data_IF_621155374347
#
_entry.id   IF_621155374347
#
_cell.length_a   1.000
_cell.length_b   1.000
_cell.length_c   1.000
_cell.angle_alpha   90.00
_cell.angle_beta   90.00
_cell.angle_gamma   90.00
#
_symmetry.space_group_name_H-M   'P 1'
#
loop_
_entity.id
_entity.type
_entity.pdbx_description
1 polymer ?
#
# COMPACT_ATOMS: atom_id res chain seq x y z
N UNK A 1 -11.77 -14.89 0.66
CA UNK A 1 -10.34 -13.99 0.77
C UNK A 1 -9.26 -14.59 0.10
N UNK A 2 -8.38 -14.31 -0.62
CA UNK A 2 -7.02 -14.43 -0.78
C UNK A 2 -6.13 -13.41 -0.94
N UNK A 3 -4.96 -13.04 0.55
CA UNK A 3 -4.43 -12.34 0.73
C UNK A 3 -2.61 -13.00 0.25
N UNK A 4 -2.06 -11.76 -0.49
CA UNK A 4 -0.57 -12.47 -0.73
C UNK A 4 0.21 -10.80 -0.55
N UNK A 5 1.29 -10.83 0.62
CA UNK A 5 1.91 -10.50 0.54
C UNK A 5 3.29 -10.29 -0.13
N UNK A 6 3.76 -9.14 -0.79
CA UNK A 6 5.25 -8.78 -1.30
C UNK A 6 6.31 -8.06 -0.51
N UNK A 7 7.47 -8.36 0.56
CA UNK A 7 8.30 -7.39 0.80
C UNK A 7 9.29 -7.06 -0.25
N UNK A 8 9.49 -6.09 -0.91
CA UNK A 8 11.07 -5.50 -1.42
C UNK A 8 11.49 -4.28 -0.87
N UNK A 9 12.83 -4.09 -0.53
CA UNK A 9 13.31 -3.38 0.08
C UNK A 9 12.91 -1.92 -1.32
N UNK A 10 13.16 -2.66 -2.38
CA UNK A 10 13.85 -1.29 -3.27
C UNK A 10 13.32 -1.64 -4.82
N UNK A 11 12.46 -2.77 -4.84
CA UNK A 11 12.28 -3.32 -6.04
C UNK A 11 10.65 -3.01 -5.88
N UNK A 12 9.70 -2.32 -6.82
CA UNK A 12 7.91 -1.99 -7.40
C UNK A 12 8.02 -3.31 -7.66
N UNK A 13 6.89 -3.99 -7.25
CA UNK A 13 5.86 -4.81 -7.74
C UNK A 13 5.34 -4.57 -9.00
N UNK A 14 5.90 -5.38 -10.17
CA UNK A 14 5.12 -5.57 -11.36
C UNK A 14 4.37 -6.58 -12.14
N UNK A 15 3.88 -6.34 -13.49
CA UNK A 15 2.83 -7.48 -13.96
C UNK A 15 3.25 -8.82 -13.59
N UNK A 16 4.66 -9.23 -13.76
CA UNK A 16 4.54 -10.61 -13.44
C UNK A 16 3.87 -11.24 -12.29
N UNK A 17 4.19 -10.34 -11.46
CA UNK A 17 4.03 -11.40 -9.69
C UNK A 17 2.04 -11.19 -10.24
N UNK A 18 1.60 -10.12 -10.48
CA UNK A 18 0.16 -9.49 -10.83
C UNK A 18 -0.23 -10.81 -11.18
N UNK A 19 -0.15 -11.46 -12.68
CA UNK A 19 -0.71 -12.40 -13.52
C UNK A 19 0.06 -13.81 -12.35
N UNK A 20 1.15 -14.15 -11.62
CA UNK A 20 1.42 -15.01 -10.94
C UNK A 20 -0.22 -15.19 -10.18
N UNK A 21 -0.25 -14.45 -9.35
CA UNK A 21 -1.42 -13.87 -8.66
C UNK A 21 -2.45 -14.09 -9.13
N UNK A 22 -3.42 -13.87 -10.87
CA UNK A 22 -4.18 -14.41 -11.11
C UNK A 22 -4.18 -15.74 -11.48
N UNK A 23 -3.24 -16.16 -11.66
CA UNK A 23 -2.72 -18.03 -11.90
C UNK A 23 -3.43 -18.50 -10.65
N UNK A 24 -3.59 -17.78 -9.20
CA UNK A 24 -3.94 -18.27 -7.80
C UNK A 24 -5.43 -18.24 -8.11
N UNK A 25 -6.05 -17.07 -8.59
CA UNK A 25 -7.80 -16.66 -8.22
C UNK A 25 -8.25 -17.83 -9.24
N UNK A 26 -7.36 -18.25 -10.34
CA UNK A 26 -8.13 -19.01 -11.29
C UNK A 26 -9.09 -20.08 -10.65
N UNK A 27 -8.78 -20.26 -9.66
CA UNK A 27 -8.47 -21.63 -8.93
C UNK A 27 -9.90 -21.53 -7.54
N UNK A 28 -10.18 -20.26 -7.61
CA UNK A 28 -10.87 -19.73 -6.18
C UNK A 28 -12.71 -19.58 -6.82
N UNK A 29 -13.04 -19.21 -5.63
CA UNK A 29 -14.75 -18.61 -6.33
C UNK A 29 -15.18 -17.89 -7.07
N UNK A 30 -15.90 -17.87 -7.50
CA UNK A 30 -16.45 -16.12 -7.94
C UNK A 30 -16.51 -14.88 -7.02
N UNK A 31 -16.85 -15.62 -5.45
CA UNK A 31 -17.04 -14.30 -4.57
C UNK A 31 -15.50 -14.42 -3.37
N UNK A 32 -14.63 -14.40 -4.48
CA UNK A 32 -13.11 -13.98 -3.84
C UNK A 32 -12.91 -13.26 -3.98
N UNK A 33 -12.48 -11.99 -2.95
CA UNK A 33 -11.67 -10.92 -2.91
C UNK A 33 -10.24 -11.22 -2.98
N UNK A 34 -9.19 -10.69 -3.55
CA UNK A 34 -7.87 -10.72 -3.98
C UNK A 34 -7.52 -9.56 -2.78
N UNK A 35 -6.51 -9.41 -1.90
CA UNK A 35 -5.38 -7.90 -1.68
C UNK A 35 -4.17 -8.60 -2.19
N UNK A 36 -3.68 -7.86 -2.72
CA UNK A 36 -2.05 -8.03 -2.73
C UNK A 36 -1.71 -6.46 -1.86
N UNK A 37 -0.88 -6.87 -0.99
CA UNK A 37 -0.09 -5.82 -0.47
C UNK A 37 1.53 -5.74 -0.08
N UNK A 38 1.99 -4.23 -0.75
CA UNK A 38 3.67 -4.12 -1.26
C UNK A 38 4.25 -2.95 -0.30
N UNK A 39 5.06 -3.21 0.39
CA UNK A 39 5.89 -1.96 1.44
C UNK A 39 6.41 -1.71 0.07
N UNK A 40 7.12 -1.03 -1.51
CA UNK A 40 7.72 -0.43 -2.04
C UNK A 40 6.79 0.01 -3.05
N UNK A 41 5.40 -0.40 -2.83
CA UNK A 41 4.13 -0.23 -3.66
C UNK A 41 4.59 -1.09 -5.06
N UNK A 42 3.87 -0.39 -6.37
CA UNK A 42 3.34 -1.30 -7.98
C UNK A 42 4.13 -0.34 -8.69
N UNK A 43 4.43 -0.77 -9.91
CA UNK A 43 4.91 -0.37 -11.37
C UNK A 43 3.55 0.09 -12.01
N UNK A 44 4.14 1.39 -12.74
CA UNK A 44 2.24 1.83 -13.53
C UNK A 44 1.78 0.25 -14.13
N UNK A 45 2.79 0.21 -14.89
CA UNK A 45 1.99 -1.30 -15.96
C UNK A 45 1.85 -2.71 -14.82
N UNK A 46 1.97 -2.58 -13.84
CA UNK A 46 1.62 -3.60 -12.76
C UNK A 46 0.12 -3.06 -12.24
N UNK A 47 0.23 -1.97 -12.04
CA UNK A 47 -1.41 -1.38 -11.22
C UNK A 47 -2.40 -1.32 -12.62
N UNK A 48 -1.84 -1.46 -14.12
CA UNK A 48 -2.22 -1.76 -15.11
C UNK A 48 -2.90 -3.21 -15.82
N UNK A 49 -1.83 -3.92 -15.56
CA UNK A 49 -2.60 -5.22 -15.15
C UNK A 49 -3.57 -5.67 -14.36
N UNK A 50 -3.54 -4.83 -13.04
CA UNK A 50 -4.64 -5.51 -12.00
C UNK A 50 -5.75 -4.56 -12.32
N UNK A 51 -5.94 -3.29 -12.81
CA UNK A 51 -7.25 -3.00 -12.93
C UNK A 51 -7.79 -3.36 -14.34
N UNK A 52 -7.11 -3.94 -15.26
CA UNK A 52 -7.34 -5.07 -16.30
C UNK A 52 -8.19 -6.43 -15.97
N UNK A 53 -7.51 -6.73 -15.10
CA UNK A 53 -8.35 -8.39 -14.52
C UNK A 53 -9.44 -8.58 -14.21
N UNK A 54 -9.81 -9.62 -14.55
CA UNK A 54 -11.09 -9.89 -14.40
C UNK A 54 -11.64 -10.54 -12.78
N UNK A 55 -10.54 -10.57 -12.17
CA UNK A 55 -10.49 -10.93 -10.89
C UNK A 55 -10.54 -9.70 -10.04
N UNK A 56 -11.56 -9.98 -8.67
CA UNK A 56 -11.59 -8.71 -7.90
C UNK A 56 -10.46 -8.98 -6.94
N UNK A 57 -9.57 -7.39 -7.12
CA UNK A 57 -8.74 -7.84 -6.93
C UNK A 57 -8.48 -5.64 -6.14
N UNK A 58 -7.76 -6.01 -4.79
CA UNK A 58 -7.34 -4.65 -3.83
C UNK A 58 -5.55 -4.69 -3.97
N UNK A 59 -5.00 -3.24 -4.06
CA UNK A 59 -3.60 -3.17 -4.17
C UNK A 59 -3.21 -2.46 -3.27
N UNK A 60 -2.41 -2.67 -2.08
CA UNK A 60 -2.35 -2.44 -0.94
C UNK A 60 -1.11 -1.60 -0.55
N UNK A 61 -0.54 -0.74 -0.70
CA UNK A 61 1.04 -0.08 -0.19
C UNK A 61 0.82 0.47 1.01
N UNK A 62 1.86 -0.07 1.87
CA UNK A 62 2.61 0.02 3.16
C UNK A 62 2.93 1.27 3.21
N UNK A 63 2.88 2.12 3.97
CA UNK A 63 4.07 3.22 4.28
C UNK A 63 5.01 2.22 5.41
N UNK A 64 6.55 2.54 5.07
CA UNK A 64 7.31 1.44 5.65
C UNK A 64 8.49 2.51 5.48
N UNK A 65 9.27 3.31 6.19
CA UNK A 65 10.20 4.04 6.58
C UNK A 65 10.94 4.59 5.18
N UNK A 66 11.11 5.39 4.66
CA UNK A 66 11.31 6.02 3.66
C UNK A 66 13.47 5.67 3.65
N UNK A 67 13.75 4.59 2.88
CA UNK A 67 15.16 4.86 2.56
C UNK A 67 15.06 5.64 1.30
N UNK A 68 14.61 7.19 1.58
CA UNK A 68 15.44 7.87 0.53
C UNK A 68 16.94 7.68 -0.13
N UNK A 69 17.23 6.56 -1.11
CA UNK A 69 18.25 7.23 -1.60
C UNK A 69 17.98 7.86 -2.91
N UNK A 70 17.72 8.87 -2.98
CA UNK A 70 18.37 10.44 -4.26
C UNK A 70 19.50 9.04 -4.33
N UNK A 71 19.56 8.91 -5.79
CA UNK A 71 20.77 8.82 -6.46
C UNK A 71 21.68 9.86 -6.27
N UNK A 72 22.62 9.66 -5.39
CA UNK A 72 24.00 10.77 -5.83
C UNK A 72 24.87 9.99 -5.01
N UNK A 73 25.89 9.35 -5.71
CA UNK A 73 27.04 8.44 -5.75
C UNK A 73 27.99 9.63 -4.80
N UNK A 74 28.35 9.18 -3.75
CA UNK A 74 29.25 9.70 -3.08
C UNK A 74 28.95 9.51 -1.91
N UNK A 75 28.79 8.34 -0.49
CA UNK A 75 29.49 8.44 0.50
C UNK A 75 29.46 6.86 1.16
N UNK A 76 30.05 5.67 0.43
CA UNK A 76 29.72 4.76 1.68
C UNK A 76 31.06 4.97 2.66
N UNK A 77 30.34 4.59 3.30
CA UNK A 77 30.88 4.33 4.87
C UNK A 77 30.78 5.20 6.27
N UNK A 78 29.71 5.33 6.71
CA UNK A 78 29.65 6.62 7.82
C UNK A 78 28.71 6.07 8.51
N UNK A 79 27.26 5.32 8.07
CA UNK A 79 25.62 5.71 8.78
C UNK A 79 25.61 4.06 9.30
N UNK A 80 26.38 3.71 9.70
CA UNK A 80 26.26 2.63 11.05
C UNK A 80 26.41 3.17 12.29
N UNK A 81 24.87 3.73 12.22
CA UNK A 81 24.18 4.29 13.52
C UNK A 81 22.86 3.98 13.56
N UNK A 82 22.87 2.89 14.79
CA UNK A 82 21.49 2.78 15.10
C UNK A 82 20.12 3.87 15.49
N UNK A 83 19.40 4.29 14.62
CA UNK A 83 18.51 5.25 14.37
C UNK A 83 17.45 4.47 15.26
N UNK A 84 17.62 4.11 16.19
CA UNK A 84 15.88 3.50 17.12
C UNK A 84 15.48 5.31 17.21
N UNK A 85 14.67 5.63 16.86
CA UNK A 85 13.63 7.13 16.24
C UNK A 85 12.67 6.51 15.20
N UNK A 86 11.36 5.94 15.07
CA UNK A 86 9.97 6.09 16.04
C UNK A 86 9.44 5.03 15.50
N UNK A 87 8.85 4.87 16.90
CA UNK A 87 7.68 3.76 17.38
C UNK A 87 6.76 4.54 16.44
N UNK A 88 6.36 2.97 15.29
CA UNK A 88 4.91 2.93 14.46
C UNK A 88 4.37 4.22 14.08
N UNK A 89 4.45 4.14 12.58
CA UNK A 89 3.80 4.80 11.20
C UNK A 89 3.47 3.66 10.69
N UNK A 90 3.28 2.55 10.99
CA UNK A 90 2.86 1.84 9.75
C UNK A 90 1.46 2.04 9.36
N UNK A 91 0.80 2.96 8.27
CA UNK A 91 0.20 3.50 7.64
C UNK A 91 0.18 2.58 6.48
N UNK A 92 -1.32 2.76 5.58
CA UNK A 92 -1.78 2.66 4.28
C UNK A 92 -1.47 3.78 3.63
N UNK A 93 -0.18 3.93 2.35
CA UNK A 93 0.45 5.04 1.81
C UNK A 93 -0.56 4.89 0.71
N UNK A 94 -0.86 3.87 0.02
CA UNK A 94 -2.15 3.55 -1.13
C UNK A 94 -2.93 2.43 -1.34
N UNK A 95 -4.16 3.29 -1.74
CA UNK A 95 -5.14 1.88 -1.78
C UNK A 95 -5.57 2.12 -3.00
N UNK A 96 -5.93 1.10 -4.23
CA UNK A 96 -6.32 1.18 -5.41
C UNK A 96 -7.10 -0.51 -5.17
N UNK A 97 -8.09 -0.39 -6.33
CA UNK A 97 -8.59 -1.94 -6.69
C UNK A 97 -9.64 -1.38 -7.92
N UNK A 98 -9.70 -2.32 -8.96
CA UNK A 98 -10.63 -2.61 -9.69
C UNK A 98 -12.08 -2.75 -9.70
N UNK A 99 -12.18 -2.76 -10.71
CA UNK A 99 -13.79 -2.46 -10.90
C UNK A 99 -14.76 -3.57 -10.31
N UNK A 100 -13.97 -5.13 -10.99
CA UNK A 100 -14.65 -6.37 -10.44
C UNK A 100 -14.39 -6.50 -8.92
N UNK A 101 -13.84 -5.77 -7.98
CA UNK A 101 -13.79 -5.29 -6.53
C UNK A 101 -14.81 -4.46 -5.76
N UNK A 102 -15.54 -4.02 -6.88
CA UNK A 102 -16.51 -2.96 -6.37
C UNK A 102 -17.89 -3.25 -5.60
N UNK A 103 -18.17 -4.68 -5.94
CA UNK A 103 -19.23 -5.24 -5.10
C UNK A 103 -18.99 -5.75 -3.55
N UNK A 104 -17.58 -5.71 -3.50
CA UNK A 104 -16.72 -5.89 -2.27
C UNK A 104 -16.48 -4.80 -1.50
N UNK A 105 -15.77 -4.00 -1.97
CA UNK A 105 -15.34 -2.84 -1.50
C UNK A 105 -15.29 -1.57 -1.77
N UNK A 106 -16.91 -1.31 -2.73
CA UNK A 106 -17.13 -0.41 -3.77
C UNK A 106 -17.80 0.42 -2.20
N UNK A 107 -18.23 0.41 -1.62
CA UNK A 107 -18.28 1.47 0.03
C UNK A 107 -17.38 1.72 1.32
N UNK A 108 -16.27 1.04 0.53
CA UNK A 108 -14.89 1.94 1.13
C UNK A 108 -14.04 3.65 0.25
N UNK A 109 -14.11 4.54 1.06
CA UNK A 109 -13.85 5.73 0.60
C UNK A 109 -12.59 5.73 1.22
N UNK A 110 -11.49 5.63 0.30
CA UNK A 110 -10.06 6.17 0.72
C UNK A 110 -9.98 7.84 0.21
N UNK A 111 -9.66 8.63 1.77
CA UNK A 111 -9.23 10.07 1.70
C UNK A 111 -7.43 10.65 2.21
N UNK A 112 -7.07 11.15 1.49
CA UNK A 112 -5.85 11.63 2.16
C UNK A 112 -6.12 12.27 4.14
N UNK A 113 -5.47 11.62 4.66
CA UNK A 113 -5.53 12.49 6.07
C UNK A 113 -4.17 13.38 6.11
N UNK A 114 -5.01 14.64 6.11
CA UNK A 114 -4.54 15.71 6.13
C UNK A 114 -3.64 16.06 7.55
N UNK A 115 -2.89 15.96 8.09
CA UNK A 115 -2.39 16.72 9.27
C UNK A 115 -2.10 18.21 9.41
N UNK A 116 -3.17 18.91 10.56
CA UNK A 116 -2.62 20.17 11.18
C UNK A 116 -0.93 20.24 11.13
N UNK A 117 -0.55 21.26 10.32
CA UNK A 117 0.95 21.35 10.24
C UNK A 117 1.18 22.03 11.48
N UNK A 118 0.64 22.83 11.90
CA UNK A 118 0.67 23.54 13.12
C UNK A 118 0.61 22.54 14.52
N UNK A 119 0.19 21.96 14.48
CA UNK A 119 -0.20 20.87 15.49
C UNK A 119 0.86 19.70 15.67
N UNK A 120 1.52 19.34 14.70
CA UNK A 120 2.38 18.26 14.69
C UNK A 120 3.65 18.87 13.42
N UNK A 121 5.22 18.43 14.83
CA UNK A 121 5.98 19.26 14.21
C UNK A 121 6.57 17.74 13.22
N UNK A 122 6.12 18.17 12.00
CA UNK A 122 6.20 17.41 10.96
C UNK A 122 7.57 17.33 10.00
N UNK A 123 8.58 16.66 10.08
CA UNK A 123 9.26 17.05 9.05
C UNK A 123 9.22 16.93 7.36
N UNK A 124 8.50 16.60 6.98
CA UNK A 124 7.87 16.57 5.58
C UNK A 124 6.23 17.30 5.56
N UNK A 125 5.97 18.37 5.34
CA UNK A 125 4.51 18.79 5.27
C UNK A 125 3.60 18.36 4.10
N UNK A 126 4.20 16.85 3.27
CA UNK A 126 4.31 16.36 2.21
C UNK A 126 3.37 14.95 2.58
N UNK A 127 3.83 14.62 3.92
CA UNK A 127 3.71 13.41 4.55
C UNK A 127 2.11 13.17 4.50
N UNK A 128 1.65 12.07 3.61
CA UNK A 128 -0.14 12.27 3.96
C UNK A 128 -0.44 10.52 4.11
N UNK A 129 -1.06 10.01 5.15
CA UNK A 129 -1.70 8.97 5.30
C UNK A 129 -2.81 8.35 4.62
N UNK A 130 -3.47 7.69 4.22
CA UNK A 130 -4.43 7.64 4.17
C UNK A 130 -5.18 7.00 5.16
N UNK A 131 -6.60 7.43 5.28
CA UNK A 131 -7.73 7.41 6.20
C UNK A 131 -8.77 6.25 5.32
N UNK A 132 -9.27 5.58 5.74
CA UNK A 132 -10.64 4.40 5.11
C UNK A 132 -11.77 4.80 5.79
N UNK A 133 -12.81 5.51 4.67
CA UNK A 133 -13.89 5.13 5.48
C UNK A 133 -15.00 4.33 5.13
N UNK A 134 -15.41 3.78 5.53
CA UNK A 134 -16.56 2.78 5.36
C UNK A 134 -18.36 3.24 5.41
N UNK A 135 -18.70 3.41 4.58
CA UNK A 135 -20.10 3.97 4.63
C UNK A 135 -20.19 5.26 4.62
N UNK A 136 -19.08 6.35 4.52
CA UNK A 136 -18.60 7.38 4.99
C UNK A 136 -18.13 7.22 6.29
N UNK A 137 -17.83 6.65 7.11
CA UNK A 137 -17.65 6.67 8.96
C UNK A 137 -16.14 6.06 8.96
N UNK A 138 -15.48 6.80 9.76
CA UNK A 138 -14.59 5.96 9.61
C UNK A 138 -13.96 4.39 10.69
N UNK A 139 -13.47 3.79 9.92
CA UNK A 139 -12.84 2.55 10.66
C UNK A 139 -12.58 2.52 12.39
N UNK A 140 -12.65 2.10 12.99
CA UNK A 140 -12.82 2.07 14.17
C UNK A 140 -11.08 1.55 14.74
N UNK A 141 -10.56 2.40 15.34
CA UNK A 141 -9.00 2.47 15.29
C UNK A 141 -8.61 1.13 16.00
N UNK A 142 -9.75 0.06 16.41
CA UNK A 142 -9.01 -0.97 17.24
C UNK A 142 -9.11 -2.17 16.44
N UNK A 143 -9.13 -2.42 15.50
CA UNK A 143 -9.39 -3.38 14.40
C UNK A 143 -7.16 -3.69 13.91
N UNK A 144 -6.84 -2.64 14.05
CA UNK A 144 -5.28 -2.67 13.84
C UNK A 144 -4.21 -2.84 14.37
N UNK A 145 -4.31 -4.36 15.40
CA UNK A 145 -3.17 -4.91 16.46
C UNK A 145 -2.70 -6.48 15.41
#
# INVERSE_FOLDING_TARGET
MVGQCKFYERRRVGPSIIREWEGVMTRQDLDTLGVLVASSGYTSEGIQVALSSVYPIALVTLAGGDIDVETNESSLVSKLETKNCCIDKQGIRGFVWNKAADPFIGRLVVTKKHYDVHMYDLDDPAEYTMQLLWDGKPLPEGYMQ
#
